data_IF_449209095018
#
_entry.id   IF_449209095018
#
_cell.length_a   1.000
_cell.length_b   1.000
_cell.length_c   1.000
_cell.angle_alpha   90.00
_cell.angle_beta   90.00
_cell.angle_gamma   90.00
#
_symmetry.space_group_name_H-M   'P 1'
#
loop_
_entity.id
_entity.type
_entity.pdbx_description
1 polymer ?
#
# COMPACT_ATOMS: atom_id res chain seq x y z
N UNK A 1 -5.65 -9.44 -16.87
CA UNK A 1 -4.83 -9.20 -15.63
C UNK A 1 -3.78 -8.33 -15.88
N UNK A 2 -4.31 -7.46 -14.54
CA UNK A 2 -4.03 -6.18 -14.58
C UNK A 2 -4.53 -5.10 -15.15
N UNK A 3 -4.77 -4.12 -14.74
CA UNK A 3 -5.05 -3.31 -15.49
C UNK A 3 -4.48 -2.67 -16.33
N UNK A 4 -5.06 -2.31 -17.93
CA UNK A 4 -4.36 -1.97 -19.05
C UNK A 4 -3.49 -3.13 -20.00
N UNK A 5 -4.15 -4.27 -20.22
CA UNK A 5 -4.25 -5.30 -20.86
C UNK A 5 -2.65 -6.10 -20.26
N UNK A 6 -2.24 -5.79 -19.11
CA UNK A 6 -0.68 -6.47 -18.62
C UNK A 6 -1.14 -8.33 -18.82
N UNK A 7 0.52 -9.10 -18.74
CA UNK A 7 0.05 -10.52 -18.98
C UNK A 7 0.17 -10.72 -17.02
N UNK A 8 0.63 -10.09 -16.21
CA UNK A 8 0.20 -10.59 -14.95
C UNK A 8 -0.68 -9.61 -13.88
N UNK A 9 -1.33 -10.13 -13.06
CA UNK A 9 -1.94 -9.89 -11.91
C UNK A 9 -0.86 -9.84 -10.58
N UNK A 10 -1.42 -9.04 -9.59
CA UNK A 10 -1.01 -8.74 -8.16
C UNK A 10 -2.44 -8.57 -7.38
N UNK A 11 -1.75 -9.12 -6.17
CA UNK A 11 -2.63 -9.22 -4.97
C UNK A 11 -2.14 -8.81 -3.92
N UNK A 12 -2.46 -7.39 -3.42
CA UNK A 12 -1.60 -7.27 -2.32
C UNK A 12 -2.13 -6.65 -1.12
N UNK A 13 -1.81 -7.60 -0.07
CA UNK A 13 -2.11 -7.07 1.35
C UNK A 13 -1.59 -5.90 2.36
N UNK A 14 -2.62 -4.73 2.35
CA UNK A 14 -1.81 -3.51 3.33
C UNK A 14 -2.90 -3.36 4.03
N UNK A 15 -2.27 -2.86 5.10
CA UNK A 15 -2.80 -2.52 6.83
C UNK A 15 -3.02 -1.18 6.85
N UNK A 16 -4.40 0.02 6.26
CA UNK A 16 -3.59 1.45 6.43
C UNK A 16 -2.93 2.21 8.11
N UNK A 17 -2.83 2.79 7.99
CA UNK A 17 -1.84 2.82 9.70
C UNK A 17 -2.60 3.87 10.48
N UNK A 18 -2.79 4.34 11.42
CA UNK A 18 -3.22 5.28 11.81
C UNK A 18 -2.59 5.94 12.58
N UNK A 19 -1.31 5.49 12.62
CA UNK A 19 -0.30 6.08 13.27
C UNK A 19 0.84 5.81 12.52
N UNK A 20 2.06 6.63 12.18
CA UNK A 20 3.31 6.03 12.06
C UNK A 20 4.29 7.13 12.41
N UNK A 21 5.54 6.67 12.68
CA UNK A 21 6.62 7.26 12.92
C UNK A 21 7.48 6.81 12.00
N UNK A 22 8.74 8.39 11.78
CA UNK A 22 9.82 8.03 10.82
C UNK A 22 10.98 8.64 11.25
N UNK A 23 12.14 8.51 11.68
CA UNK A 23 12.88 8.87 11.97
C UNK A 23 14.07 9.06 10.91
N UNK A 24 15.01 10.18 10.98
CA UNK A 24 15.97 10.26 9.90
C UNK A 24 17.33 11.09 10.23
N UNK A 25 18.25 10.38 10.50
CA UNK A 25 19.29 11.01 11.27
C UNK A 25 19.05 11.82 12.60
N UNK A 26 18.56 10.55 13.35
CA UNK A 26 18.15 11.18 14.78
C UNK A 26 16.72 11.96 14.80
N UNK A 27 16.58 12.14 13.99
CA UNK A 27 15.17 13.16 13.84
C UNK A 27 14.46 12.77 13.53
N UNK A 28 13.15 12.76 14.55
CA UNK A 28 11.53 12.14 13.77
C UNK A 28 11.12 13.20 13.04
N UNK A 29 10.24 12.74 12.22
CA UNK A 29 9.43 13.27 11.58
C UNK A 29 8.25 13.88 12.20
N UNK A 30 7.86 14.86 12.08
CA UNK A 30 6.38 15.70 12.77
C UNK A 30 5.07 15.50 12.09
N UNK A 31 5.00 14.84 10.91
CA UNK A 31 4.24 14.81 10.27
C UNK A 31 3.27 13.65 10.65
N UNK A 32 1.81 12.98 10.62
CA UNK A 32 1.26 12.15 10.98
C UNK A 32 0.02 11.57 9.61
N UNK A 33 0.11 10.14 9.21
CA UNK A 33 -0.70 9.84 8.62
C UNK A 33 -2.00 10.63 8.45
N UNK A 34 -2.49 10.78 6.94
CA UNK A 34 -3.57 11.32 6.75
C UNK A 34 -4.36 10.45 6.04
N UNK A 35 -5.71 10.50 6.00
CA UNK A 35 -7.06 9.58 5.63
C UNK A 35 -6.32 9.68 3.64
N UNK A 36 -6.66 8.62 3.54
CA UNK A 36 -6.60 8.57 1.98
C UNK A 36 -8.02 7.63 1.12
N UNK A 37 -7.78 7.03 -0.20
CA UNK A 37 -8.30 6.49 -0.64
C UNK A 37 -7.68 5.62 -1.85
N UNK A 38 -7.43 4.07 -1.99
CA UNK A 38 -7.30 3.48 -2.59
C UNK A 38 -8.12 2.47 -3.69
N UNK A 39 -7.98 2.96 -4.58
CA UNK A 39 -9.73 2.93 -5.23
C UNK A 39 -10.89 3.44 -4.49
N UNK A 40 -11.76 2.46 -4.58
CA UNK A 40 -13.27 2.40 -4.12
C UNK A 40 -13.02 2.30 -2.18
N UNK A 41 -11.51 1.76 -2.07
CA UNK A 41 -11.36 1.19 -0.11
C UNK A 41 -10.75 2.82 0.28
N UNK A 42 -11.24 2.81 1.89
CA UNK A 42 -10.81 3.78 2.56
C UNK A 42 -8.98 2.68 3.24
N UNK A 43 -8.02 4.37 3.09
CA UNK A 43 -7.08 4.20 3.25
C UNK A 43 -6.42 4.97 4.07
N UNK A 44 -4.89 5.30 4.23
CA UNK A 44 -4.01 5.98 5.48
C UNK A 44 -2.67 6.45 3.97
N UNK A 45 -2.21 7.83 4.24
CA UNK A 45 -1.13 8.15 3.46
C UNK A 45 0.47 6.94 3.68
N UNK A 46 0.29 6.46 5.01
CA UNK A 46 0.88 5.27 5.27
C UNK A 46 0.34 3.81 5.71
N UNK A 47 0.71 2.97 5.33
CA UNK A 47 0.26 1.45 5.17
C UNK A 47 1.59 0.44 5.54
N UNK A 48 1.15 -0.45 6.11
CA UNK A 48 1.88 -2.07 6.71
C UNK A 48 1.89 -3.06 5.35
N UNK A 49 2.70 -2.78 4.31
CA UNK A 49 2.60 -4.03 3.45
C UNK A 49 2.18 -5.08 3.88
N UNK A 50 1.84 -6.17 3.96
CA UNK A 50 2.12 -7.78 4.47
C UNK A 50 2.40 -8.93 3.23
N UNK A 51 1.57 -8.65 2.15
CA UNK A 51 1.89 -10.02 1.60
C UNK A 51 1.68 -9.31 0.45
N UNK A 52 2.70 -9.69 -0.89
CA UNK A 52 2.17 -9.90 -2.63
C UNK A 52 2.37 -11.00 -3.31
N UNK A 53 1.28 -11.41 -3.99
CA UNK A 53 1.16 -12.34 -4.49
C UNK A 53 0.71 -12.14 -5.84
N UNK A 54 2.39 -12.52 -6.91
CA UNK A 54 2.18 -12.39 -8.66
C UNK A 54 1.15 -13.62 -9.81
N UNK A 55 0.02 -12.89 -10.03
CA UNK A 55 -0.44 -14.46 -10.71
C UNK A 55 -0.23 -14.09 -12.01
N UNK A 56 -0.13 -14.91 -12.86
CA UNK A 56 -0.15 -15.65 -14.44
C UNK A 56 -1.45 -15.52 -14.73
N UNK A 57 -2.20 -15.65 -15.73
CA UNK A 57 -3.09 -15.80 -16.49
C UNK A 57 -3.23 -17.06 -16.31
N UNK A 58 -4.53 -18.06 -16.26
CA UNK A 58 -4.68 -19.01 -16.18
C UNK A 58 -4.99 -19.56 -17.67
N UNK A 59 -3.98 -20.15 -18.58
CA UNK A 59 -4.16 -20.47 -19.75
C UNK A 59 -5.56 -21.93 -19.69
#
# INVERSE_FOLDING_TARGET
PGSGNRPIGVFSTFFPAREAQVEMDGRFAAGSPWPETRGDRQSSSACLAWSETWVKPRG
#
